data_IF_774676071338
#
_entry.id   IF_774676071338
#
_cell.length_a   1.000
_cell.length_b   1.000
_cell.length_c   1.000
_cell.angle_alpha   90.00
_cell.angle_beta   90.00
_cell.angle_gamma   90.00
#
_symmetry.space_group_name_H-M   'P 1'
#
loop_
_entity.id
_entity.type
_entity.pdbx_description
1 polymer ?
#
# COMPACT_ATOMS: atom_id res chain seq x y z
N UNK A 1 21.97 -11.97 21.05
CA UNK A 1 20.38 -12.32 21.00
C UNK A 1 19.81 -11.38 21.86
N UNK A 2 18.61 -10.84 21.00
CA UNK A 2 17.71 -9.76 22.37
C UNK A 2 16.54 -10.83 22.31
N UNK A 3 16.23 -11.04 23.64
CA UNK A 3 14.59 -11.65 24.03
C UNK A 3 13.57 -10.45 23.90
N UNK A 4 12.29 -11.10 23.77
CA UNK A 4 11.28 -10.09 23.81
C UNK A 4 10.41 -10.84 23.92
N UNK A 5 9.24 -10.49 25.62
CA UNK A 5 8.49 -11.36 26.04
C UNK A 5 7.12 -10.87 25.66
N UNK A 6 6.50 -11.37 24.79
CA UNK A 6 4.89 -10.75 24.19
C UNK A 6 4.00 -11.34 25.56
N UNK A 7 2.94 -10.61 25.56
CA UNK A 7 1.80 -10.78 26.06
C UNK A 7 0.87 -11.48 25.24
N UNK A 8 0.03 -11.81 24.85
CA UNK A 8 -1.11 -12.65 23.79
C UNK A 8 -2.27 -12.90 24.53
N UNK A 9 -3.71 -13.21 24.15
CA UNK A 9 -4.56 -14.04 24.16
C UNK A 9 -4.40 -15.48 23.64
N UNK A 10 -5.35 -15.99 24.52
CA UNK A 10 -5.11 -17.65 24.26
C UNK A 10 -5.28 -17.82 22.82
N UNK A 11 -6.27 -17.71 21.93
CA UNK A 11 -6.41 -17.78 20.88
C UNK A 11 -5.21 -17.48 19.36
N UNK A 12 -4.58 -16.39 20.22
CA UNK A 12 -3.16 -16.22 19.35
C UNK A 12 -2.28 -17.12 19.29
N UNK A 13 -1.83 -17.20 21.05
CA UNK A 13 -1.08 -18.47 21.11
C UNK A 13 -1.23 -19.63 20.92
N UNK A 14 -2.09 -20.42 20.92
CA UNK A 14 -3.17 -21.40 20.23
C UNK A 14 -2.69 -21.11 18.52
N UNK A 15 -3.14 -20.30 17.78
CA UNK A 15 -2.92 -20.15 16.30
C UNK A 15 -1.55 -20.13 16.23
N UNK A 16 -0.54 -19.56 16.55
CA UNK A 16 1.14 -19.59 16.36
C UNK A 16 1.16 -21.10 16.93
N UNK A 17 0.73 -21.38 17.74
CA UNK A 17 1.28 -23.16 18.04
C UNK A 17 1.15 -24.08 17.21
N UNK A 18 -0.36 -23.88 16.79
CA UNK A 18 -0.69 -25.30 15.37
C UNK A 18 0.04 -24.59 14.69
N UNK A 19 0.52 -23.51 13.73
CA UNK A 19 1.10 -23.16 12.88
C UNK A 19 2.50 -23.52 12.79
N UNK A 20 2.99 -23.27 14.22
CA UNK A 20 4.93 -23.78 14.31
C UNK A 20 4.69 -24.97 13.90
N UNK A 21 4.00 -26.26 13.99
CA UNK A 21 3.75 -27.59 14.38
C UNK A 21 3.66 -27.85 12.86
N UNK A 22 2.61 -27.00 12.34
CA UNK A 22 2.26 -27.79 10.91
C UNK A 22 3.23 -26.92 9.56
N UNK A 23 3.91 -26.35 10.26
CA UNK A 23 5.21 -25.62 8.99
C UNK A 23 6.21 -26.19 9.55
N UNK A 24 6.46 -26.93 10.63
CA UNK A 24 7.88 -27.84 11.36
C UNK A 24 8.83 -26.41 11.51
N UNK A 25 8.13 -25.29 11.89
CA UNK A 25 9.13 -23.96 12.27
C UNK A 25 8.98 -23.77 14.21
N UNK A 26 9.91 -22.82 14.53
CA UNK A 26 9.84 -22.36 15.65
C UNK A 26 8.88 -21.47 16.45
N UNK A 27 8.47 -20.93 17.21
CA UNK A 27 6.91 -19.86 17.26
C UNK A 27 7.89 -18.63 16.64
N UNK A 28 9.40 -18.50 17.31
CA UNK A 28 10.26 -17.39 16.93
C UNK A 28 10.30 -16.87 15.80
N UNK A 29 10.58 -18.53 14.92
CA UNK A 29 11.01 -17.74 13.41
C UNK A 29 9.92 -18.00 12.53
N UNK A 30 8.75 -18.33 12.98
CA UNK A 30 7.00 -18.21 12.65
C UNK A 30 6.61 -16.63 12.55
N UNK A 31 7.08 -16.29 13.88
CA UNK A 31 6.65 -14.41 13.88
C UNK A 31 7.15 -14.00 13.16
N UNK A 32 8.91 -14.10 12.79
CA UNK A 32 10.03 -13.28 12.37
C UNK A 32 9.75 -13.25 10.74
N UNK A 33 9.11 -14.55 10.27
CA UNK A 33 8.78 -14.75 8.84
C UNK A 33 7.42 -13.64 8.80
N UNK A 34 6.43 -14.03 9.83
CA UNK A 34 5.56 -13.11 9.64
C UNK A 34 5.54 -11.71 9.67
N UNK A 35 6.36 -11.00 10.72
CA UNK A 35 6.73 -9.69 10.52
C UNK A 35 7.49 -9.12 9.49
N UNK A 36 7.75 -9.81 8.47
CA UNK A 36 9.01 -9.76 7.43
C UNK A 36 7.67 -9.88 6.09
N UNK A 37 7.28 -10.68 6.19
CA UNK A 37 5.60 -10.68 5.00
C UNK A 37 4.83 -8.92 5.62
N UNK A 38 4.53 -8.92 6.81
CA UNK A 38 3.24 -8.29 6.81
C UNK A 38 4.26 -6.37 6.48
N UNK A 39 5.82 -6.56 7.06
CA UNK A 39 6.19 -5.01 6.39
C UNK A 39 6.04 -5.04 4.64
N UNK A 40 6.29 -6.26 4.31
CA UNK A 40 6.44 -5.68 2.28
C UNK A 40 5.07 -5.61 1.94
N UNK A 41 3.86 -6.60 2.59
CA UNK A 41 2.39 -5.70 2.40
C UNK A 41 2.13 -4.04 2.48
N UNK A 42 2.66 -3.92 3.71
CA UNK A 42 2.80 -2.30 3.94
C UNK A 42 2.98 -2.03 2.68
N UNK A 43 4.42 -1.68 2.67
CA UNK A 43 5.26 -1.50 1.60
C UNK A 43 4.39 -1.19 -0.19
N UNK A 44 4.12 -2.28 -0.41
CA UNK A 44 3.01 -2.82 -1.68
C UNK A 44 1.81 -1.62 -1.26
N UNK A 45 0.99 -2.04 -0.21
CA UNK A 45 0.17 -0.66 0.00
C UNK A 45 0.10 0.99 0.09
N UNK A 46 1.32 0.75 0.07
CA UNK A 46 1.92 2.24 0.37
C UNK A 46 2.00 3.10 -1.09
N UNK A 47 3.13 1.87 -1.72
CA UNK A 47 2.92 2.57 -3.07
C UNK A 47 1.36 2.40 -3.81
N UNK A 48 0.75 1.03 -3.55
CA UNK A 48 -0.69 1.69 -4.56
C UNK A 48 -1.25 2.35 -4.27
N UNK A 49 -1.26 2.84 -3.11
CA UNK A 49 -1.70 4.54 -2.13
C UNK A 49 -1.66 5.76 -3.57
N UNK A 50 0.25 5.87 -3.11
CA UNK A 50 1.40 6.66 -3.89
C UNK A 50 0.65 7.32 -5.81
N UNK A 51 0.33 5.03 -6.53
CA UNK A 51 0.06 5.37 -7.61
C UNK A 51 -1.24 5.80 -8.19
N UNK A 52 -2.15 5.32 -7.19
CA UNK A 52 -3.64 6.16 -6.66
C UNK A 52 -3.50 7.68 -6.75
N UNK A 53 -2.72 8.12 -6.15
CA UNK A 53 -2.74 9.28 -6.34
C UNK A 53 -2.51 10.31 -6.93
N UNK A 54 -1.28 9.67 -7.64
CA UNK A 54 -0.69 10.50 -8.79
C UNK A 54 -1.63 10.48 -10.12
N UNK A 55 -1.98 9.00 -9.94
CA UNK A 55 -3.39 9.07 -11.43
C UNK A 55 -4.27 10.35 -10.76
N UNK A 56 -5.14 10.39 -9.75
CA UNK A 56 -5.51 11.42 -9.57
C UNK A 56 -5.53 12.79 -10.13
N UNK A 57 -4.13 13.10 -9.38
CA UNK A 57 -3.73 14.33 -10.00
C UNK A 57 -3.41 14.87 -11.52
N UNK A 58 -2.87 13.38 -12.34
CA UNK A 58 -2.55 13.55 -13.41
C UNK A 58 -3.85 13.87 -14.04
N UNK A 59 -4.89 13.14 -14.10
CA UNK A 59 -5.94 13.12 -14.42
C UNK A 59 -6.99 14.76 -14.64
N UNK A 60 -7.28 15.24 -13.10
CA UNK A 60 -7.26 16.68 -12.42
C UNK A 60 -6.81 17.89 -13.47
N UNK A 61 -5.13 17.63 -13.93
CA UNK A 61 -4.29 18.73 -14.49
C UNK A 61 -4.77 18.38 -16.07
N UNK A 62 -4.87 17.73 -16.15
CA UNK A 62 -5.37 17.05 -17.47
C UNK A 62 -6.65 17.46 -18.25
N UNK A 63 -7.80 17.33 -17.24
CA UNK A 63 -9.02 18.00 -17.57
C UNK A 63 -8.91 19.93 -17.67
N UNK A 64 -8.22 20.18 -16.82
CA UNK A 64 -8.05 21.32 -17.12
C UNK A 64 -6.76 22.22 -17.97
N UNK A 65 -5.79 21.27 -18.42
CA UNK A 65 -5.34 21.54 -19.74
C UNK A 65 -6.56 21.76 -21.07
N UNK A 66 -7.29 20.73 -21.20
CA UNK A 66 -8.25 20.39 -21.77
C UNK A 66 -9.08 21.82 -21.95
N UNK A 67 -9.51 21.91 -20.92
CA UNK A 67 -10.48 23.29 -20.41
C UNK A 67 -9.93 24.69 -20.91
N UNK A 68 -8.60 24.61 -20.67
CA UNK A 68 -7.47 25.83 -20.88
C UNK A 68 -7.31 26.07 -22.94
N UNK A 69 -7.30 24.78 -23.34
CA UNK A 69 -7.16 24.46 -24.80
C UNK A 69 -8.74 24.71 -25.44
N UNK A 70 -9.86 24.36 -25.35
CA UNK A 70 -11.08 24.57 -25.41
C UNK A 70 -11.31 26.31 -25.29
N UNK A 71 -10.78 26.74 -24.39
CA UNK A 71 -11.18 28.31 -24.37
C UNK A 71 -10.18 29.45 -25.44
N UNK A 72 -9.18 28.81 -25.70
CA UNK A 72 -9.06 28.98 -26.87
C UNK A 72 -8.76 28.71 -28.13
N UNK A 73 -9.99 28.33 -28.76
CA UNK A 73 -10.53 27.33 -29.94
C UNK A 73 -10.53 29.04 -30.98
N UNK A 74 -11.37 29.95 -30.20
CA UNK A 74 -11.69 31.22 -30.84
C UNK A 74 -10.76 31.96 -30.94
N UNK A 75 -9.52 31.85 -30.53
CA UNK A 75 -8.27 32.88 -30.32
C UNK A 75 -7.74 33.08 -31.93
N UNK A 76 -7.97 34.33 -32.72
CA UNK A 76 -6.84 35.00 -33.77
C UNK A 76 -8.40 34.72 -35.05
N UNK A 77 -9.40 34.59 -34.46
CA UNK A 77 -10.58 34.46 -35.67
C UNK A 77 -11.39 35.83 -35.39
N UNK A 78 -11.23 36.62 -34.48
CA UNK A 78 -11.66 37.78 -34.32
C UNK A 78 -11.91 38.62 -35.92
N UNK A 79 -11.35 38.17 -36.65
CA UNK A 79 -11.40 39.39 -37.87
C UNK A 79 -11.90 38.26 -39.58
N UNK A 80 -12.36 37.44 -39.47
CA UNK A 80 -12.85 36.92 -40.27
C UNK A 80 -13.92 36.62 -40.78
#
# INVERSE_FOLDING_TARGET
MKTITLKTDEKLFEEVTNLSQKLKLSKSELIRRAIKEYEKKIALQNIKRQIQQASLNIRKESANIIEDLENTIDDGLENV
#
